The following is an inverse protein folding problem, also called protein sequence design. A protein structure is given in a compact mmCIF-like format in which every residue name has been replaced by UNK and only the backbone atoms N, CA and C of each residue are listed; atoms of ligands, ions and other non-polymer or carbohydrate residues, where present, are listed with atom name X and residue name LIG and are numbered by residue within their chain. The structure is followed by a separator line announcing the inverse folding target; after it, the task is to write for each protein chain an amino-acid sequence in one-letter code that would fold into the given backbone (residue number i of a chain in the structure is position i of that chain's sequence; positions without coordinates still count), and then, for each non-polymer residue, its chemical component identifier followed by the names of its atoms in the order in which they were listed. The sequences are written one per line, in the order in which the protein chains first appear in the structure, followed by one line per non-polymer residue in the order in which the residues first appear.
data_IF_417301708948
#
_entry.id   IF_417301708948
#
_cell.length_a   1.000
_cell.length_b   1.000
_cell.length_c   1.000
_cell.angle_alpha   90.00
_cell.angle_beta   90.00
_cell.angle_gamma   90.00
#
_symmetry.space_group_name_H-M   'P 1'
#
loop_
_entity.id
_entity.type
_entity.pdbx_description
1 polymer ?
#
# COMPACT_ATOMS: atom_id res chain seq x y z
N UNK A 1 3.48 -14.33 18.62
CA UNK A 1 3.83 -13.31 18.51
C UNK A 1 2.44 -12.38 18.14
N UNK A 2 2.21 -11.75 19.21
CA UNK A 2 1.36 -10.40 19.15
C UNK A 2 1.89 -9.38 17.55
N UNK A 3 1.63 -9.49 16.65
CA UNK A 3 1.92 -8.41 15.66
C UNK A 3 1.24 -6.94 16.23
N UNK A 4 2.61 -6.35 16.39
CA UNK A 4 2.45 -5.06 17.44
C UNK A 4 2.06 -4.13 15.65
N UNK A 5 1.12 -3.12 15.47
CA UNK A 5 1.44 -1.98 14.48
C UNK A 5 2.56 -1.03 14.58
N UNK A 6 2.60 0.11 14.36
CA UNK A 6 3.81 0.92 13.89
C UNK A 6 3.56 1.90 14.90
N UNK A 7 2.56 1.77 15.45
CA UNK A 7 2.26 2.68 16.97
C UNK A 7 2.77 2.08 18.06
N UNK A 8 3.05 1.33 17.70
CA UNK A 8 3.79 0.34 19.42
C UNK A 8 2.14 -0.48 19.86
N UNK A 9 0.76 -0.49 19.31
CA UNK A 9 -0.33 -0.82 19.72
C UNK A 9 -0.47 -2.32 19.19
N UNK A 10 -0.87 -3.32 20.13
CA UNK A 10 -1.26 -4.72 19.48
C UNK A 10 -2.39 -4.73 18.13
N UNK A 11 -1.72 -5.40 17.26
CA UNK A 11 -2.84 -5.73 15.91
C UNK A 11 -4.23 -6.29 16.73
N UNK A 12 -5.06 -5.42 16.59
CA UNK A 12 -6.30 -5.19 17.61
C UNK A 12 -7.63 -6.18 16.41
N UNK A 13 -8.83 -6.58 16.92
CA UNK A 13 -9.88 -6.76 16.34
C UNK A 13 -10.39 -5.51 15.67
N UNK A 14 -9.91 -4.59 15.83
CA UNK A 14 -10.36 -3.25 14.87
C UNK A 14 -9.62 -3.38 13.67
N UNK A 15 -8.63 -3.68 13.68
CA UNK A 15 -8.08 -3.91 12.24
C UNK A 15 -8.39 -5.13 11.01
N UNK A 16 -8.26 -6.11 12.08
CA UNK A 16 -9.37 -7.33 11.08
C UNK A 16 -10.63 -7.10 10.70
N UNK A 17 -11.13 -6.36 11.33
CA UNK A 17 -12.79 -5.57 11.42
C UNK A 17 -12.61 -5.29 9.83
N UNK A 18 -11.34 -3.94 10.03
CA UNK A 18 -11.90 -3.13 8.28
C UNK A 18 -11.36 -3.25 7.47
N UNK A 19 -10.12 -4.19 7.83
CA UNK A 19 -9.70 -4.95 6.30
C UNK A 19 -10.58 -6.11 6.19
N UNK A 20 -11.27 -6.69 6.76
CA UNK A 20 -12.08 -7.69 6.05
C UNK A 20 -13.15 -7.10 5.40
N UNK A 21 -14.20 -5.56 6.15
CA UNK A 21 -14.50 -4.71 5.17
C UNK A 21 -13.81 -4.19 3.69
N UNK A 22 -12.96 -3.68 4.00
CA UNK A 22 -12.41 -2.88 2.64
C UNK A 22 -12.11 -4.49 1.61
N UNK A 23 -11.89 -5.37 1.77
CA UNK A 23 -11.73 -6.36 1.09
C UNK A 23 -12.96 -7.00 0.17
N UNK A 24 -13.83 -7.26 0.82
CA UNK A 24 -15.36 -7.54 0.61
C UNK A 24 -15.78 -6.71 0.09
N UNK A 25 -16.06 -5.36 0.07
CA UNK A 25 -16.37 -4.30 -0.85
C UNK A 25 -15.81 -4.18 -2.13
N UNK A 26 -14.56 -4.32 -1.72
CA UNK A 26 -13.25 -4.54 -3.22
C UNK A 26 -14.04 -5.62 -3.60
N UNK A 27 -13.80 -6.41 -3.44
CA UNK A 27 -14.40 -8.15 -4.10
C UNK A 27 -15.71 -7.78 -4.59
N UNK A 28 -16.74 -6.78 -4.20
CA UNK A 28 -17.94 -7.13 -4.51
C UNK A 28 -17.57 -6.38 -5.51
N UNK A 29 -17.57 -5.06 -5.85
CA UNK A 29 -16.78 -3.55 -6.65
C UNK A 29 -16.60 -4.76 -7.64
N UNK A 30 -15.59 -5.15 -8.35
CA UNK A 30 -14.88 -6.32 -8.83
C UNK A 30 -15.48 -7.24 -9.50
N UNK A 31 -15.76 -7.92 -8.53
CA UNK A 31 -16.55 -8.92 -9.26
C UNK A 31 -17.75 -8.26 -10.04
N UNK A 32 -18.72 -7.91 -9.60
CA UNK A 32 -20.06 -7.34 -10.44
C UNK A 32 -19.78 -6.24 -11.65
N UNK A 33 -17.92 -5.88 -11.34
CA UNK A 33 -17.97 -5.08 -12.95
C UNK A 33 -17.48 -6.01 -13.71
N UNK A 34 -16.79 -7.41 -13.51
CA UNK A 34 -16.18 -8.27 -14.65
C UNK A 34 -17.17 -9.26 -14.72
N UNK A 35 -18.43 -9.88 -14.41
CA UNK A 35 -19.71 -10.35 -14.51
C UNK A 35 -20.44 -9.48 -15.41
N UNK A 36 -20.15 -8.42 -15.80
CA UNK A 36 -21.22 -7.15 -15.81
C UNK A 36 -22.83 -7.48 -15.15
N UNK A 37 -22.71 -7.82 -13.74
CA UNK A 37 -23.71 -7.93 -13.08
C UNK A 37 -24.03 -6.17 -12.33
N UNK A 38 -24.87 -5.70 -12.20
CA UNK A 38 -25.56 -4.49 -11.53
C UNK A 38 -24.71 -4.21 -9.76
N UNK A 39 -23.74 -3.24 -9.83
CA UNK A 39 -23.67 -2.81 -8.51
C UNK A 39 -24.58 -1.97 -8.04
N UNK A 40 -25.16 -2.46 -6.44
CA UNK A 40 -25.88 -2.17 -5.83
C UNK A 40 -25.15 -1.53 -4.50
N UNK A 41 -25.87 -0.34 -3.95
CA UNK A 41 -25.53 0.35 -3.03
C UNK A 41 -26.74 -0.78 -1.37
N UNK A 42 -27.23 -1.65 -1.62
CA UNK A 42 -27.72 -2.90 -0.71
C UNK A 42 -26.36 -3.68 -0.99
N UNK A 43 -26.14 -4.43 -2.30
CA UNK A 43 -25.02 -5.27 -2.32
C UNK A 43 -23.52 -5.17 -1.50
N UNK A 44 -23.34 -3.96 -2.11
CA UNK A 44 -21.66 -3.01 -1.19
C UNK A 44 -21.84 -3.10 -0.04
N UNK A 45 -22.87 -2.27 0.76
CA UNK A 45 -23.18 -2.75 2.38
C UNK A 45 -23.03 -4.07 3.12
N UNK A 46 -24.09 -5.14 2.18
CA UNK A 46 -24.04 -6.37 2.74
C UNK A 46 -22.88 -6.98 2.65
N UNK A 47 -21.94 -6.87 1.34
CA UNK A 47 -20.74 -7.19 0.97
C UNK A 47 -19.39 -6.83 2.36
N UNK A 48 -19.78 -5.30 2.57
CA UNK A 48 -18.95 -4.84 3.96
C UNK A 48 -18.49 -5.37 4.68
N UNK A 49 -20.34 -5.21 5.59
CA UNK A 49 -20.71 -5.72 6.78
C UNK A 49 -20.03 -7.50 7.29
N UNK A 50 -20.46 -8.02 6.04
CA UNK A 50 -20.32 -9.58 6.29
C UNK A 50 -18.40 -9.78 6.31
N UNK A 51 -17.89 -8.68 5.29
CA UNK A 51 -16.19 -8.51 5.49
C UNK A 51 -16.21 -8.49 6.58
N UNK A 52 -16.45 -7.17 7.04
CA UNK A 52 -16.05 -6.95 8.94
C UNK A 52 -16.06 -8.30 9.56
N UNK A 53 -17.20 -8.79 9.54
CA UNK A 53 -18.02 -9.79 10.69
C UNK A 53 -17.01 -11.25 10.72
N UNK A 54 -16.45 -11.15 9.17
CA UNK A 54 -15.45 -12.34 8.91
C UNK A 54 -14.00 -11.93 9.51
N UNK A 55 -13.79 -10.79 9.52
CA UNK A 55 -12.13 -10.27 9.59
C UNK A 55 -12.32 -10.60 11.05
N UNK A 56 -13.05 -10.01 11.87
CA UNK A 56 -13.16 -10.06 13.17
C UNK A 56 -13.08 -11.53 13.58
N UNK A 57 -14.19 -12.44 13.10
CA UNK A 57 -13.99 -13.93 13.55
C UNK A 57 -12.85 -14.82 13.45
N UNK A 58 -12.19 -14.35 12.13
CA UNK A 58 -10.86 -14.65 11.61
C UNK A 58 -10.26 -14.56 12.77
N UNK A 59 -9.83 -13.13 13.09
CA UNK A 59 -9.19 -12.75 13.86
C UNK A 59 -9.17 -13.57 15.28
N UNK A 60 -9.88 -13.40 15.83
CA UNK A 60 -10.47 -14.12 17.11
C UNK A 60 -9.97 -15.60 16.88
N UNK A 61 -9.93 -16.72 15.91
CA UNK A 61 -9.48 -17.68 15.55
C UNK A 61 -7.94 -17.71 15.56
N UNK A 62 -7.41 -16.84 14.77
CA UNK A 62 -6.20 -16.96 14.85
C UNK A 62 -5.54 -16.55 16.46
N UNK A 63 -5.92 -15.62 17.18
CA UNK A 63 -5.33 -15.49 18.59
C UNK A 63 -5.87 -16.66 19.31
N UNK A 64 -6.98 -17.34 19.36
CA UNK A 64 -6.70 -18.69 20.04
C UNK A 64 -5.51 -19.50 19.83
N UNK A 65 -5.42 -19.62 18.05
CA UNK A 65 -4.70 -21.04 17.79
C UNK A 65 -3.54 -20.57 17.84
N UNK A 66 -3.29 -19.69 17.79
CA UNK A 66 -1.55 -18.40 18.41
C UNK A 66 -1.02 -18.98 19.57
N UNK A 67 -2.24 -19.40 20.71
CA UNK A 67 -1.76 -20.08 22.14
C UNK A 67 -1.30 -21.65 21.67
N UNK A 68 -1.43 -22.22 20.54
CA UNK A 68 -1.25 -23.45 20.54
C UNK A 68 0.48 -23.79 19.58
N UNK A 69 1.25 -24.44 20.70
CA UNK A 69 2.21 -24.54 20.48
C UNK A 69 2.55 -25.36 19.66
N UNK A 70 2.49 -26.65 19.05
CA UNK A 70 1.95 -27.54 18.24
C UNK A 70 1.44 -26.97 17.22
N UNK A 71 2.44 -26.77 15.83
CA UNK A 71 2.00 -26.59 14.08
C UNK A 71 0.58 -27.44 14.01
N UNK A 72 0.81 -28.51 14.21
CA UNK A 72 -0.60 -29.74 13.52
C UNK A 72 -1.84 -29.61 14.24
N UNK A 73 -1.86 -29.27 15.31
CA UNK A 73 -2.72 -29.32 16.33
C UNK A 73 -3.50 -27.81 15.76
N UNK A 74 -2.54 -27.04 15.93
CA UNK A 74 -2.84 -25.59 15.58
C UNK A 74 -3.54 -25.39 14.24
N UNK A 75 -2.77 -25.90 12.79
CA UNK A 75 -3.36 -26.03 11.75
C UNK A 75 -4.56 -26.78 11.48
N UNK A 76 -5.13 -27.66 12.31
CA UNK A 76 -6.16 -28.66 12.37
C UNK A 76 -7.35 -27.52 13.26
N UNK A 77 -6.67 -26.81 14.09
CA UNK A 77 -8.03 -26.16 15.09
C UNK A 77 -8.09 -24.79 14.27
N UNK A 78 -7.32 -24.00 13.40
CA UNK A 78 -7.11 -22.83 12.69
C UNK A 78 -8.54 -23.79 11.47
N UNK A 79 -7.96 -24.90 10.87
CA UNK A 79 -9.46 -25.35 9.48
C UNK A 79 -10.43 -25.40 10.38
N UNK A 80 -10.77 -26.21 11.23
CA UNK A 80 -11.76 -26.49 11.53
C UNK A 80 -12.78 -25.57 11.86
N UNK A 81 -12.04 -24.53 12.54
CA UNK A 81 -12.63 -23.47 13.21
C UNK A 81 -12.73 -22.17 12.26
N UNK A 82 -12.26 -22.24 11.22
CA UNK A 82 -12.21 -21.30 10.08
C UNK A 82 -13.44 -22.01 8.74
N UNK A 83 -13.29 -23.67 8.72
CA UNK A 83 -14.29 -24.37 8.22
C UNK A 83 -15.78 -24.46 8.94
N UNK A 84 -15.77 -24.08 10.23
CA UNK A 84 -16.99 -24.16 10.62
C UNK A 84 -17.99 -22.81 10.67
N UNK A 85 -16.75 -21.46 10.85
CA UNK A 85 -17.40 -20.42 10.47
C UNK A 85 -17.69 -19.98 9.21
N UNK A 86 -16.87 -20.33 8.15
CA UNK A 86 -17.40 -19.94 6.61
C UNK A 86 -18.78 -20.88 6.10
N UNK A 87 -18.86 -22.21 6.89
CA UNK A 87 -19.83 -22.85 6.38
C UNK A 87 -21.24 -22.20 7.07
N UNK A 88 -20.78 -21.91 8.53
CA UNK A 88 -22.14 -21.24 8.47
C UNK A 88 -22.50 -19.91 8.38
N UNK A 89 -21.65 -18.98 8.09
CA UNK A 89 -21.48 -17.82 7.10
C UNK A 89 -22.50 -18.00 5.62
N UNK A 90 -21.87 -19.05 5.04
CA UNK A 90 -22.39 -19.24 3.81
C UNK A 90 -23.62 -20.12 4.13
N UNK A 91 -24.19 -20.41 5.07
CA UNK A 91 -25.31 -20.88 4.92
C UNK A 91 -26.80 -19.88 5.33
N UNK A 92 -26.52 -18.64 6.19
CA UNK A 92 -26.92 -17.61 6.21
C UNK A 92 -27.17 -16.82 5.04
N UNK A 93 -26.03 -16.54 4.15
CA UNK A 93 -25.78 -16.23 2.87
C UNK A 93 -27.34 -17.27 1.96
N UNK A 94 -27.54 -17.95 2.05
CA UNK A 94 -28.43 -19.14 1.44
C UNK A 94 -27.64 -19.87 0.07
N UNK A 95 -26.19 -20.00 0.73
CA UNK A 95 -25.49 -21.41 -0.03
C UNK A 95 -25.07 -22.39 1.06
N UNK A 96 -24.52 -23.41 0.85
CA UNK A 96 -24.42 -24.72 1.31
C UNK A 96 -23.54 -24.73 2.23
N UNK A 97 -23.80 -24.96 3.65
CA UNK A 97 -22.99 -25.38 4.82
C UNK A 97 -21.12 -25.86 4.68
N UNK A 98 -22.15 -27.49 3.75
CA UNK A 98 -20.40 -27.75 3.28
C UNK A 98 -19.34 -27.30 2.34
N UNK A 99 -20.19 -26.38 1.17
CA UNK A 99 -19.30 -26.12 0.09
C UNK A 99 -18.37 -24.46 1.20
N UNK A 100 -19.35 -23.95 1.82
CA UNK A 100 -18.29 -22.90 2.70
C UNK A 100 -17.37 -23.51 3.84
N UNK A 101 -17.80 -24.73 4.59
CA UNK A 101 -16.94 -25.41 5.10
C UNK A 101 -15.84 -25.78 4.16
N UNK A 102 -15.59 -26.72 3.09
CA UNK A 102 -14.40 -26.86 2.46
C UNK A 102 -13.69 -26.02 2.41
N UNK A 103 -14.37 -24.87 1.68
CA UNK A 103 -13.77 -23.30 1.51
C UNK A 103 -12.67 -22.71 2.58
N UNK A 104 -13.35 -22.89 3.63
CA UNK A 104 -12.64 -22.25 5.27
C UNK A 104 -11.85 -22.77 5.78
N UNK A 105 -11.92 -24.46 5.95
CA UNK A 105 -10.85 -25.15 5.98
C UNK A 105 -9.64 -25.18 5.52
N UNK A 106 -9.75 -25.55 4.24
CA UNK A 106 -9.16 -25.90 3.09
C UNK A 106 -7.86 -24.68 3.12
N UNK A 107 -8.65 -23.27 3.09
CA UNK A 107 -7.86 -22.08 2.95
C UNK A 107 -7.18 -21.99 3.96
N UNK A 108 -7.66 -22.32 5.01
CA UNK A 108 -6.35 -22.39 6.68
C UNK A 108 -5.66 -23.64 6.67
N UNK A 109 -5.43 -24.62 5.73
CA UNK A 109 -4.75 -25.34 5.63
C UNK A 109 -3.44 -24.91 4.69
N UNK A 110 -4.04 -24.31 3.94
CA UNK A 110 -2.84 -24.26 3.04
C UNK A 110 -1.95 -22.53 3.39
N UNK A 111 -3.02 -21.66 4.31
CA UNK A 111 -2.31 -20.87 5.27
C UNK A 111 -1.02 -21.28 5.84
N UNK A 112 -1.39 -22.49 6.72
CA UNK A 112 -0.60 -22.97 7.49
C UNK A 112 0.72 -23.79 6.90
N UNK A 113 -0.35 -24.56 5.56
CA UNK A 113 1.01 -24.71 4.62
C UNK A 113 2.11 -24.13 4.06
N UNK A 114 1.73 -22.74 3.83
CA UNK A 114 2.59 -21.89 2.95
C UNK A 114 3.45 -20.98 3.70
N UNK A 115 2.68 -20.64 5.44
CA UNK A 115 3.75 -19.91 6.19
C UNK A 115 4.79 -20.99 6.76
N UNK A 116 4.12 -21.93 7.02
CA UNK A 116 5.17 -22.99 7.72
C UNK A 116 5.01 -22.75 9.48
N UNK A 117 5.50 -23.36 10.37
CA UNK A 117 5.60 -23.58 11.51
C UNK A 117 7.04 -24.57 12.67
N UNK A 118 6.49 -24.31 13.75
CA UNK A 118 7.62 -25.23 14.35
C UNK A 118 6.14 -25.72 15.56
N UNK A 119 7.03 -26.84 16.10
CA UNK A 119 6.26 -27.74 16.90
C UNK A 119 7.60 -28.26 18.23
N UNK A 120 7.41 -27.62 19.47
CA UNK A 120 8.27 -27.74 20.28
C UNK A 120 7.63 -28.70 21.70
N UNK A 121 8.15 -30.16 21.52
CA UNK A 121 7.84 -30.93 22.75
C UNK A 121 9.09 -30.83 24.00
N UNK A 122 8.63 -30.35 25.24
CA UNK A 122 9.66 -30.84 26.18
C UNK A 122 9.32 -31.76 26.83
N UNK A 123 10.23 -32.71 27.03
CA UNK A 123 10.34 -34.06 27.42
C UNK A 123 11.29 -33.58 28.94
N UNK A 124 10.28 -34.30 30.22
CA UNK A 124 10.84 -34.24 31.12
C UNK A 124 11.05 -35.28 31.99
N UNK A 125 12.36 -35.58 32.83
CA UNK A 125 12.86 -36.89 33.10
C UNK A 125 13.81 -36.37 33.94
N UNK A 126 12.92 -36.74 35.12
CA UNK A 126 13.18 -36.44 36.80
C UNK A 126 13.36 -34.27 36.53
N UNK A 127 14.47 -33.61 37.50
CA UNK A 127 14.69 -32.61 36.87
C UNK A 127 15.50 -31.73 35.46
N UNK A 128 15.49 -32.86 34.91
CA UNK A 128 15.85 -32.56 33.69
C UNK A 128 14.72 -31.95 32.26
N UNK A 129 15.03 -31.13 31.96
CA UNK A 129 13.90 -31.24 30.61
C UNK A 129 14.82 -30.52 29.29
N UNK A 130 14.21 -31.28 28.23
CA UNK A 130 15.02 -30.73 26.94
C UNK A 130 13.77 -30.94 26.19
N UNK A 131 14.03 -29.81 25.11
CA UNK A 131 12.94 -29.33 24.83
C UNK A 131 13.16 -29.46 23.14
N UNK A 132 12.52 -30.46 22.11
CA UNK A 132 12.64 -30.69 21.10
C UNK A 132 12.27 -29.77 20.00
N UNK A 133 13.01 -29.12 19.10
CA UNK A 133 11.38 -28.50 18.42
C UNK A 133 12.07 -28.65 16.64
N UNK A 134 10.93 -29.35 16.09
CA UNK A 134 10.50 -29.04 14.59
C UNK A 134 10.31 -28.44 14.08
N UNK A 135 10.87 -27.63 13.36
CA UNK A 135 10.81 -26.62 12.22
C UNK A 135 9.91 -27.33 10.58
N UNK A 136 8.67 -27.14 10.54
CA UNK A 136 8.54 -27.10 9.19
C UNK A 136 8.66 -25.86 8.77
N UNK A 137 9.29 -25.34 7.49
CA UNK A 137 9.60 -24.67 6.72
C UNK A 137 8.78 -24.62 5.60
N UNK A 138 8.01 -23.76 6.07
CA UNK A 138 6.73 -23.26 4.81
C UNK A 138 6.60 -22.90 3.52
N UNK A 139 6.30 -23.76 2.27
CA UNK A 139 6.44 -23.73 0.82
C UNK A 139 6.74 -22.29 0.45
N UNK A 140 6.07 -21.17 1.23
CA UNK A 140 6.60 -19.78 0.60
C UNK A 140 8.20 -19.36 1.12
N UNK A 141 8.88 -20.16 2.40
CA UNK A 141 10.04 -20.38 2.63
C UNK A 141 10.63 -20.83 2.03
N UNK A 142 10.57 -22.11 1.57
CA UNK A 142 11.08 -22.64 0.84
C UNK A 142 11.58 -22.41 -0.93
N UNK A 143 10.44 -21.62 -1.19
CA UNK A 143 10.23 -21.56 -2.59
C UNK A 143 11.30 -19.92 -3.28
N UNK A 144 11.46 -19.48 -2.51
CA UNK A 144 11.58 -17.86 -2.04
C UNK A 144 10.50 -16.71 -1.92
N UNK A 145 9.38 -17.63 -1.84
CA UNK A 145 8.62 -16.34 -1.97
C UNK A 145 7.84 -16.10 -1.09
N UNK A 146 8.54 -15.48 0.25
CA UNK A 146 8.52 -14.95 1.32
C UNK A 146 8.42 -13.01 0.88
N UNK A 147 7.98 -13.11 -0.04
CA UNK A 147 7.51 -11.58 -0.93
C UNK A 147 6.12 -11.64 -1.69
N UNK A 148 6.37 -9.43 -1.57
CA UNK A 148 5.45 -9.75 -2.26
C UNK A 148 4.44 -10.00 -3.60
N UNK A 149 5.46 -10.71 -4.39
CA UNK A 149 5.13 -11.76 -5.60
C UNK A 149 4.54 -12.94 -4.84
N UNK A 150 4.86 -13.41 -3.95
CA UNK A 150 4.58 -15.01 -3.55
C UNK A 150 3.58 -15.27 -2.53
N UNK A 151 2.94 -13.64 -2.00
CA UNK A 151 1.45 -13.27 -1.02
C UNK A 151 0.64 -12.97 -2.40
N UNK A 152 0.83 -12.05 -3.62
CA UNK A 152 0.03 -12.64 -4.86
C UNK A 152 -0.23 -13.98 -5.55
N UNK A 153 1.14 -14.81 -5.35
CA UNK A 153 0.92 -16.39 -6.43
C UNK A 153 -0.24 -17.40 -5.20
N UNK A 154 0.40 -16.97 -4.13
CA UNK A 154 -0.36 -17.46 -2.76
C UNK A 154 -2.20 -17.57 -3.19
N UNK A 155 -2.04 -16.13 -3.28
CA UNK A 155 -4.48 -15.98 -2.93
C UNK A 155 -4.46 -16.67 -4.63
N UNK A 156 -3.90 -16.01 -5.54
CA UNK A 156 -3.93 -16.38 -7.26
C UNK A 156 -4.33 -17.94 -7.13
N UNK A 157 -3.59 -19.10 -6.43
CA UNK A 157 -3.63 -20.46 -6.70
C UNK A 157 -4.93 -20.91 -5.70
N UNK A 158 -5.16 -19.65 -4.38
CA UNK A 158 -6.09 -20.53 -3.67
C UNK A 158 -7.60 -19.78 -4.09
N UNK A 159 -7.77 -18.80 -5.18
CA UNK A 159 -8.85 -18.16 -5.30
C UNK A 159 -9.12 -19.38 -6.70
N UNK A 160 -7.88 -20.28 -7.16
CA UNK A 160 -8.04 -21.09 -8.10
C UNK A 160 -8.62 -22.19 -7.31
N UNK A 161 -8.13 -23.22 -6.40
CA UNK A 161 -8.44 -23.80 -5.68
C UNK A 161 -9.95 -23.89 -5.24
N UNK A 162 -10.56 -22.56 -4.61
CA UNK A 162 -11.57 -22.19 -3.83
C UNK A 162 -12.38 -22.66 -4.73
N UNK A 163 -12.29 -21.65 -6.16
CA UNK A 163 -13.50 -21.70 -7.13
C UNK A 163 -14.01 -23.57 -7.39
N UNK A 164 -13.04 -23.76 -7.89
CA UNK A 164 -12.81 -25.08 -8.36
C UNK A 164 -13.47 -26.35 -7.69
N UNK A 165 -13.44 -26.27 -5.85
CA UNK A 165 -13.98 -26.78 -4.97
C UNK A 165 -15.75 -26.65 -4.80
N UNK A 166 -16.37 -25.08 -5.20
CA UNK A 166 -17.68 -24.52 -4.92
C UNK A 166 -18.13 -24.98 -6.21
N UNK A 167 -17.65 -25.60 -7.38
CA UNK A 167 -18.20 -26.05 -8.70
C UNK A 167 -18.03 -25.09 -9.66
N UNK A 168 -17.54 -23.68 -9.39
CA UNK A 168 -16.98 -22.44 -9.91
C UNK A 168 -15.53 -22.94 -10.93
N UNK A 169 -15.38 -21.74 -12.02
CA UNK A 169 -14.60 -22.29 -12.89
C UNK A 169 -13.16 -22.00 -12.38
N UNK A 170 -12.27 -23.04 -12.33
CA UNK A 170 -10.72 -22.85 -12.14
C UNK A 170 -9.91 -21.28 -12.08
N UNK A 171 -9.86 -21.39 -13.46
CA UNK A 171 -9.78 -20.26 -14.02
C UNK A 171 -10.37 -18.90 -13.41
N UNK A 172 -11.88 -18.33 -13.38
CA UNK A 172 -12.53 -17.70 -12.63
C UNK A 172 -11.84 -17.32 -11.34
N UNK A 173 -11.81 -18.28 -10.62
CA UNK A 173 -11.06 -18.72 -8.97
C UNK A 173 -9.67 -17.82 -9.06
N UNK A 174 -8.80 -18.30 -9.66
CA UNK A 174 -7.25 -17.81 -10.33
C UNK A 174 -7.37 -16.24 -10.23
N UNK A 175 -8.23 -15.76 -11.29
CA UNK A 175 -8.56 -14.21 -11.20
C UNK A 175 -8.83 -13.55 -10.67
N UNK A 176 -9.72 -14.49 -9.65
CA UNK A 176 -10.73 -13.40 -8.28
C UNK A 176 -9.46 -13.14 -7.18
N UNK A 177 -8.49 -14.65 -7.02
CA UNK A 177 -8.06 -14.86 -6.09
C UNK A 177 -6.63 -13.83 -5.79
N UNK A 178 -6.00 -13.59 -7.67
CA UNK A 178 -5.11 -12.60 -7.89
C UNK A 178 -5.58 -11.41 -7.48
N UNK A 179 -6.90 -10.87 -7.85
CA UNK A 179 -7.18 -9.73 -7.28
C UNK A 179 -7.20 -9.41 -6.11
N UNK A 180 -8.19 -10.45 -5.11
CA UNK A 180 -8.40 -10.54 -3.58
C UNK A 180 -6.58 -10.41 -3.27
N UNK A 181 -5.69 -10.64 -3.44
CA UNK A 181 -4.22 -11.11 -2.85
C UNK A 181 -3.74 -10.02 -3.52
N UNK A 182 -3.82 -9.26 -4.70
CA UNK A 182 -2.86 -8.10 -5.13
C UNK A 182 -3.45 -7.09 -3.92
N UNK A 183 -4.98 -6.74 -4.37
CA UNK A 183 -5.73 -5.91 -3.57
C UNK A 183 -5.48 -6.02 -2.23
N UNK A 184 -5.21 -6.93 -1.46
CA UNK A 184 -4.76 -7.45 0.11
C UNK A 184 -3.81 -6.89 0.19
N UNK A 185 -2.37 -7.61 -0.63
CA UNK A 185 -0.87 -7.17 -0.70
C UNK A 185 -1.02 -5.49 -1.09
N UNK A 186 -1.75 -4.79 -2.02
CA UNK A 186 -1.63 -2.98 -1.72
C UNK A 186 -1.67 -2.94 -0.22
N UNK A 187 -3.08 -3.11 0.46
CA UNK A 187 -3.65 -2.85 1.52
C UNK A 187 -2.35 -3.04 2.43
N UNK A 188 -1.81 -3.76 2.60
CA UNK A 188 -1.09 -4.49 3.60
C UNK A 188 0.25 -3.34 3.24
N UNK A 189 0.60 -3.57 2.17
CA UNK A 189 1.45 -2.68 1.96
C UNK A 189 1.21 -1.25 2.02
N UNK A 190 0.27 -0.83 2.25
CA UNK A 190 -0.32 0.57 2.37
C UNK A 190 -0.35 0.51 3.77
N UNK A 191 -0.53 -0.38 4.91
CA UNK A 191 -0.55 -0.58 6.16
C UNK A 191 0.70 -0.47 6.65
N UNK A 192 2.05 -1.43 6.14
CA UNK A 192 3.05 -1.78 6.83
C UNK A 192 3.60 -0.42 7.24
N UNK A 193 3.19 0.70 7.24
CA UNK A 193 3.78 1.98 7.87
C UNK A 193 2.54 2.88 7.90
N UNK A 194 2.00 2.56 9.14
CA UNK A 194 0.79 3.60 9.38
C UNK A 194 1.70 5.26 9.80
N UNK A 195 2.16 5.76 8.94
CA UNK A 195 2.12 7.09 8.97
C UNK A 195 1.21 7.71 7.30
N UNK A 196 0.90 8.92 7.55
CA UNK A 196 0.07 9.48 6.43
C UNK A 196 1.26 9.42 5.33
N UNK A 197 -0.21 9.21 4.07
CA UNK A 197 0.95 9.34 2.70
C UNK A 197 -0.21 9.97 1.99
N UNK A 198 0.62 10.86 0.71
CA UNK A 198 0.04 11.61 0.04
C UNK A 198 -0.47 10.83 -1.56
N UNK A 199 -1.22 11.61 -1.84
CA UNK A 199 -1.70 10.59 -3.64
C UNK A 199 -1.59 11.77 -4.35
N UNK A 200 -0.99 12.22 -5.49
CA UNK A 200 -1.30 12.61 -6.24
C UNK A 200 -2.22 12.27 -7.83
N UNK A 201 -3.18 13.38 -7.73
CA UNK A 201 -4.13 12.35 -9.29
C UNK A 201 -4.15 12.87 -10.37
N UNK A 202 -3.37 14.51 -10.02
CA UNK A 202 -2.67 15.11 -11.35
C UNK A 202 -3.29 16.73 -11.22
N UNK A 203 -4.70 16.86 -10.72
CA UNK A 203 -4.90 18.38 -10.46
C UNK A 203 -4.59 18.25 -9.27
N UNK A 204 -4.75 17.30 -7.71
CA UNK A 204 -4.64 17.70 -6.68
C UNK A 204 -3.46 16.86 -5.30
N UNK A 205 -2.18 17.48 -4.95
CA UNK A 205 -2.50 16.02 -3.97
C UNK A 205 -3.16 15.59 -2.66
N UNK A 206 -3.63 14.73 -2.77
CA UNK A 206 -4.76 14.22 -1.51
C UNK A 206 -3.96 14.02 -0.51
N UNK A 207 -3.41 14.58 0.59
CA UNK A 207 -3.31 13.90 2.02
C UNK A 207 -3.31 12.86 2.82
N UNK A 208 -3.56 12.06 3.17
CA UNK A 208 -4.53 10.99 4.28
C UNK A 208 -3.53 10.70 5.03
N UNK A 209 -4.37 10.33 5.71
CA UNK A 209 -3.94 9.73 7.55
C UNK A 209 -3.34 8.48 7.65
N UNK A 210 -2.83 7.68 8.60
CA UNK A 210 -2.57 6.60 8.35
C UNK A 210 -3.79 5.58 8.42
N UNK A 211 -4.52 6.29 8.70
CA UNK A 211 -6.19 5.12 8.67
C UNK A 211 -6.94 5.44 7.08
N UNK A 212 -6.20 6.05 6.28
CA UNK A 212 -7.05 6.40 4.61
C UNK A 212 -8.00 7.38 4.95
N UNK A 213 -8.35 8.39 5.66
CA UNK A 213 -9.29 9.42 5.98
C UNK A 213 -8.49 10.42 5.23
N UNK A 214 -9.10 11.47 4.46
CA UNK A 214 -8.63 13.02 3.72
C UNK A 214 -8.75 13.58 4.84
N UNK A 215 -6.97 13.91 5.11
CA UNK A 215 -7.05 15.14 5.99
C UNK A 215 -7.11 16.65 5.57
N UNK A 216 -6.56 17.02 4.35
CA UNK A 216 -6.03 17.77 3.07
C UNK A 216 -5.96 17.90 1.93
N UNK A 217 -6.09 18.15 1.18
CA UNK A 217 -6.11 18.90 -0.06
C UNK A 217 -5.48 20.06 -0.60
N UNK A 218 -4.56 19.91 -2.01
CA UNK A 218 -3.26 20.93 -2.01
C UNK A 218 -3.74 20.49 -4.05
N UNK A 219 -3.92 21.84 -4.26
CA UNK A 219 -3.86 22.31 -6.09
C UNK A 219 -2.49 21.93 -6.33
N UNK A 220 -2.22 20.91 -7.75
CA UNK A 220 -1.04 20.16 -7.77
C UNK A 220 -1.12 20.02 -9.45
N UNK A 221 0.19 20.65 -9.66
CA UNK A 221 0.68 20.66 -11.58
C UNK A 221 1.67 20.24 -11.76
N UNK A 222 1.72 19.28 -12.75
CA UNK A 222 2.63 18.65 -14.01
C UNK A 222 2.89 18.40 -14.92
N UNK A 223 4.10 18.69 -15.77
CA UNK A 223 4.25 18.68 -17.09
C UNK A 223 4.12 20.36 -17.62
N UNK A 224 4.51 20.45 -18.85
CA UNK A 224 5.31 21.36 -19.49
C UNK A 224 3.74 21.91 -20.08
N UNK A 225 3.29 23.26 -20.60
CA UNK A 225 1.95 23.54 -21.32
C UNK A 225 2.41 22.66 -22.57
N UNK A 226 1.31 22.26 -22.70
CA UNK A 226 0.68 21.47 -24.08
C UNK A 226 1.40 19.97 -23.12
N UNK A 227 1.79 19.40 -22.47
CA UNK A 227 2.37 18.14 -21.88
C UNK A 227 1.47 18.05 -20.95
N UNK A 228 0.78 18.40 -20.37
CA UNK A 228 -0.30 18.20 -18.90
C UNK A 228 -1.46 17.34 -19.06
N UNK A 229 -0.73 16.01 -19.44
CA UNK A 229 -1.93 14.86 -19.71
C UNK A 229 -1.16 13.60 -19.21
N UNK A 230 -1.55 13.22 -18.84
CA UNK A 230 -0.99 11.66 -18.08
C UNK A 230 -0.81 10.55 -18.92
N UNK A 231 -1.48 10.41 -20.38
CA UNK A 231 -1.06 9.94 -21.71
C UNK A 231 0.14 10.06 -22.26
N UNK A 232 0.99 11.36 -21.60
CA UNK A 232 2.23 12.04 -21.90
C UNK A 232 3.47 11.36 -20.79
N UNK A 233 2.94 11.15 -19.82
CA UNK A 233 4.00 10.67 -18.51
C UNK A 233 5.20 10.20 -18.91
N UNK A 234 5.25 9.56 -20.49
CA UNK A 234 6.62 9.14 -20.89
C UNK A 234 7.38 9.95 -22.01
N UNK A 235 7.19 11.03 -21.80
CA UNK A 235 7.83 12.16 -22.78
C UNK A 235 8.75 12.71 -21.81
N UNK A 236 10.07 13.11 -22.21
CA UNK A 236 11.09 13.03 -21.46
C UNK A 236 11.46 14.77 -21.40
N UNK A 237 11.74 15.21 -19.67
CA UNK A 237 11.88 16.74 -19.91
C UNK A 237 10.07 17.59 -19.94
N UNK A 238 9.36 17.36 -20.26
CA UNK A 238 7.88 17.99 -20.87
C UNK A 238 6.83 17.24 -20.03
N UNK A 239 7.21 15.71 -20.43
CA UNK A 239 5.43 15.01 -19.60
C UNK A 239 5.40 14.88 -17.81
N UNK A 240 4.09 14.79 -17.87
CA UNK A 240 4.32 14.82 -16.40
C UNK A 240 4.59 13.97 -15.52
N UNK A 241 4.96 14.35 -14.05
CA UNK A 241 5.48 12.61 -13.34
C UNK A 241 4.87 11.25 -13.53
N UNK A 242 6.15 10.32 -13.80
CA UNK A 242 5.41 8.78 -13.88
C UNK A 242 4.61 8.92 -12.81
N UNK A 243 3.35 7.75 -13.35
CA UNK A 243 2.40 7.04 -12.67
C UNK A 243 3.75 5.92 -11.58
N UNK A 244 3.15 5.92 -9.90
CA UNK A 244 3.92 5.32 -9.36
C UNK A 244 3.94 5.21 -7.77
N UNK A 245 5.49 4.86 -7.10
CA UNK A 245 5.19 4.39 -5.47
C UNK A 245 6.27 5.98 -5.82
N UNK A 246 6.28 7.12 -5.08
CA UNK A 246 8.06 7.47 -4.37
C UNK A 246 7.60 7.80 -3.12
N UNK A 247 8.47 8.27 -2.18
CA UNK A 247 8.99 8.72 -1.31
C UNK A 247 9.68 9.96 -1.01
N UNK A 248 9.01 10.59 0.15
CA UNK A 248 10.35 11.93 0.35
C UNK A 248 10.93 11.66 1.32
N UNK A 249 11.98 12.07 1.73
CA UNK A 249 12.97 12.11 3.00
C UNK A 249 12.56 13.01 3.99
N UNK A 250 12.24 12.59 5.17
CA UNK A 250 12.19 13.49 5.85
C UNK A 250 13.14 13.36 7.01
N UNK A 251 14.12 12.65 7.03
CA UNK A 251 15.03 12.49 8.55
C UNK A 251 15.94 13.72 8.15
N UNK A 252 16.40 14.74 7.16
CA UNK A 252 17.11 15.46 7.24
C UNK A 252 16.50 16.81 7.70
N UNK A 253 17.08 17.66 8.50
CA UNK A 253 16.67 19.27 8.58
C UNK A 253 15.93 20.26 7.60
N UNK A 254 15.01 20.18 7.21
CA UNK A 254 13.93 21.20 6.75
C UNK A 254 14.24 22.53 6.31
N UNK A 255 15.37 23.04 7.02
CA UNK A 255 15.74 24.29 6.89
C UNK A 255 17.23 24.24 6.23
N UNK A 256 17.60 22.81 5.66
CA UNK A 256 18.87 23.08 4.95
C UNK A 256 18.74 23.96 3.35
N UNK A 257 19.45 24.40 2.76
CA UNK A 257 19.71 25.30 1.79
C UNK A 257 19.98 24.15 0.63
N UNK A 258 19.53 24.49 -0.81
CA UNK A 258 20.05 23.73 -2.13
C UNK A 258 21.47 23.96 -2.11
N UNK A 259 21.99 22.85 -2.34
CA UNK A 259 23.34 23.00 -3.03
C UNK A 259 23.55 23.90 -4.41
N UNK A 260 24.44 24.65 -4.54
CA UNK A 260 24.29 24.98 -6.08
C UNK A 260 25.81 25.22 -6.61
N UNK A 261 25.59 24.88 -7.84
CA UNK A 261 26.98 25.09 -8.19
C UNK A 261 27.40 26.17 -8.42
N UNK A 262 28.37 26.11 -7.91
CA UNK A 262 29.12 28.03 -8.05
C UNK A 262 29.58 28.23 -8.89
N UNK A 263 29.80 27.90 -10.13
CA UNK A 263 30.40 28.26 -11.16
C UNK A 263 29.30 28.57 -12.27
N UNK A 264 27.81 27.81 -11.95
CA UNK A 264 26.51 27.85 -13.36
C UNK A 264 25.62 27.82 -12.19
N UNK A 265 25.84 28.49 -11.47
CA UNK A 265 24.77 28.83 -10.83
C UNK A 265 23.29 27.56 -10.35
N UNK A 266 23.65 26.36 -10.50
CA UNK A 266 22.35 25.78 -11.38
C UNK A 266 22.64 24.58 -10.01
N UNK A 267 21.24 24.88 -9.30
CA UNK A 267 20.90 23.91 -8.33
C UNK A 267 20.90 22.58 -8.54
N UNK A 268 21.79 21.86 -7.47
CA UNK A 268 22.26 20.20 -7.18
C UNK A 268 21.42 19.32 -7.09
N UNK A 269 21.25 18.40 -7.79
CA UNK A 269 20.67 16.80 -6.64
C UNK A 269 20.89 17.19 -5.73
N UNK A 270 19.33 16.66 -4.62
CA UNK A 270 19.68 16.59 -2.80
C UNK A 270 18.46 15.51 -2.76
N UNK A 271 18.21 15.04 -1.45
CA UNK A 271 17.46 14.70 -1.11
C UNK A 271 16.70 15.68 0.06
N UNK A 272 15.40 15.00 0.71
CA UNK A 272 14.69 15.48 1.46
C UNK A 272 13.96 17.24 1.22
N UNK A 273 13.51 17.62 2.54
CA UNK A 273 13.17 19.03 1.84
C UNK A 273 14.15 20.10 2.01
N UNK A 274 14.10 21.07 1.02
CA UNK A 274 15.31 21.96 0.64
C UNK A 274 14.96 23.29 0.49
N UNK A 275 15.52 24.34 1.10
CA UNK A 275 14.97 26.03 0.64
C UNK A 275 15.75 26.25 -0.16
N UNK A 276 15.32 26.41 -1.29
CA UNK A 276 15.62 27.69 -2.56
C UNK A 276 16.34 29.41 -1.67
N UNK A 277 16.94 29.45 -2.19
CA UNK A 277 17.55 31.43 -2.54
C UNK A 277 16.96 32.07 -3.09
N UNK A 278 16.37 33.02 -2.94
CA UNK A 278 15.89 33.87 -4.00
C UNK A 278 16.65 34.13 -4.87
N UNK A 279 18.22 34.07 -4.92
CA UNK A 279 19.25 34.69 -5.67
C UNK A 279 20.48 33.98 -4.99
N UNK A 280 21.49 33.53 -6.19
CA UNK A 280 22.91 33.31 -6.02
C UNK A 280 24.10 33.87 -6.86
N UNK A 281 24.66 34.42 -6.71
CA UNK A 281 25.88 35.13 -7.47
C UNK A 281 27.06 33.94 -7.16
N UNK A 282 27.60 33.52 -8.75
CA UNK A 282 29.11 33.01 -8.82
C UNK A 282 29.96 33.31 -8.91
N UNK A 283 31.24 32.68 -8.59
CA UNK A 283 32.13 33.33 -8.73
C UNK A 283 33.11 33.97 -9.48
N UNK A 284 31.85 33.77 -10.79
CA UNK A 284 32.29 34.46 -11.71
C UNK A 284 31.63 36.27 -12.02
N UNK A 285 31.12 36.43 -10.95
CA UNK A 285 30.10 37.55 -10.33
C UNK A 285 28.55 37.57 -11.17
N UNK A 286 28.28 36.63 -11.70
CA UNK A 286 26.86 36.50 -12.27
C UNK A 286 26.17 36.18 -11.14
N UNK A 287 24.59 36.56 -10.84
CA UNK A 287 23.71 36.51 -10.38
C UNK A 287 22.33 35.75 -11.09
N UNK A 288 21.90 34.75 -10.55
CA UNK A 288 20.79 33.78 -10.65
C UNK A 288 20.00 33.99 -9.57
N UNK A 289 18.54 34.02 -10.00
CA UNK A 289 17.45 34.08 -9.65
C UNK A 289 16.01 32.65 -9.65
N UNK A 290 15.76 31.73 -9.02
CA UNK A 290 14.93 30.41 -9.02
C UNK A 290 13.55 30.52 -8.81
N UNK A 291 12.64 31.81 -9.93
CA UNK A 291 11.44 31.74 -9.59
C UNK A 291 10.60 30.75 -9.91
N UNK A 292 11.26 29.72 -10.68
CA UNK A 292 10.50 28.18 -11.50
C UNK A 292 10.83 27.42 -10.41
N UNK A 293 11.40 27.85 -9.24
CA UNK A 293 11.69 26.42 -7.85
C UNK A 293 10.64 26.73 -6.82
N UNK A 294 10.45 28.63 -6.74
CA UNK A 294 10.07 29.22 -5.65
C UNK A 294 10.81 28.76 -4.29
N UNK A 295 10.32 29.05 -3.68
CA UNK A 295 11.30 28.81 -2.25
C UNK A 295 11.58 27.49 -1.38
N UNK A 296 11.02 26.45 -1.26
CA UNK A 296 11.13 25.26 -0.88
C UNK A 296 10.94 24.32 -2.06
N UNK A 297 11.69 23.11 -2.06
CA UNK A 297 11.11 21.75 -2.39
C UNK A 297 11.97 20.45 -1.84
N UNK A 298 11.09 19.37 -2.27
CA UNK A 298 11.63 18.28 -1.75
C UNK A 298 11.28 17.14 -2.43
N UNK A 299 12.80 16.06 -2.54
CA UNK A 299 13.23 15.42 -3.91
C UNK A 299 11.80 14.01 -3.70
N UNK A 300 12.04 13.88 -4.07
CA UNK A 300 10.83 12.43 -4.72
C UNK A 300 11.60 11.87 -5.04
N UNK A 301 12.24 10.21 -4.06
CA UNK A 301 13.38 9.10 -4.64
C UNK A 301 11.40 8.07 -5.20
N UNK A 302 12.01 7.62 -6.07
CA UNK A 302 10.90 6.30 -7.26
C UNK A 302 11.36 5.19 -5.92
N UNK A 303 10.53 4.24 -5.84
CA UNK A 303 10.18 2.68 -5.13
C UNK A 303 10.71 2.24 -6.19
N UNK A 304 11.16 0.72 -5.97
CA UNK A 304 11.51 -0.39 -6.73
C UNK A 304 10.63 -0.87 -7.34
N UNK A 305 10.31 -0.40 -8.54
CA UNK A 305 9.32 -0.90 -9.46
C UNK A 305 8.73 0.17 -10.36
N UNK A 306 8.78 1.58 -9.60
CA UNK A 306 8.34 2.34 -9.97
C UNK A 306 9.02 2.87 -11.68
N UNK A 307 8.12 3.16 -12.78
CA UNK A 307 9.02 3.03 -13.87
C UNK A 307 9.40 4.20 -14.50
N UNK A 308 10.22 5.25 -14.48
CA UNK A 308 10.87 6.85 -14.27
C UNK A 308 10.42 6.93 -15.50
N UNK A 309 10.80 6.05 -16.60
CA UNK A 309 11.44 6.20 -18.20
C UNK A 309 12.87 7.10 -18.19
N UNK A 310 13.82 6.46 -17.32
CA UNK A 310 14.85 7.47 -17.36
C UNK A 310 15.16 8.56 -16.48
N UNK A 311 14.10 9.28 -15.85
CA UNK A 311 13.57 10.47 -15.50
C UNK A 311 14.56 10.01 -13.96
N UNK A 312 15.26 11.03 -13.29
CA UNK A 312 15.97 11.14 -12.35
C UNK A 312 15.33 12.41 -11.71
N UNK A 313 15.87 12.82 -10.65
CA UNK A 313 15.85 14.41 -9.79
C UNK A 313 14.23 14.85 -9.58
N UNK A 314 13.70 14.36 -9.48
CA UNK A 314 12.14 14.91 -9.32
C UNK A 314 11.70 15.37 -7.78
N UNK A 315 11.09 16.23 -8.39
CA UNK A 315 10.48 16.92 -6.80
C UNK A 315 9.23 17.42 -6.73
N UNK A 316 9.17 17.94 -5.45
CA UNK A 316 7.61 18.75 -4.97
C UNK A 316 8.04 20.14 -5.12
N UNK A 317 7.84 21.15 -5.25
CA UNK A 317 8.42 22.49 -4.95
C UNK A 317 7.08 23.91 -5.09
N UNK A 318 6.79 24.89 -4.86
CA UNK A 318 6.29 25.83 -4.49
C UNK A 318 6.07 27.05 -5.32
N UNK A 319 6.26 26.64 -6.29
CA UNK A 319 6.65 28.11 -7.22
C UNK A 319 5.26 28.26 -8.22
N UNK A 320 4.95 29.26 -8.77
CA UNK A 320 3.63 29.56 -9.09
C UNK A 320 3.14 29.52 -10.17
N UNK A 321 3.72 29.13 -10.78
CA UNK A 321 3.94 29.15 -12.94
C UNK A 321 2.77 28.39 -13.66
N UNK A 322 2.40 27.47 -12.76
CA UNK A 322 1.66 26.39 -13.14
C UNK A 322 1.83 25.56 -14.14
N UNK A 323 3.33 25.27 -13.90
CA UNK A 323 3.84 24.32 -14.91
C UNK A 323 4.77 23.49 -14.54
N UNK A 324 5.53 22.43 -15.16
CA UNK A 324 7.26 21.83 -14.28
C UNK A 324 7.80 21.05 -15.63
N UNK A 325 8.69 20.80 -15.40
CA UNK A 325 9.58 19.77 -16.50
C UNK A 325 9.35 18.30 -15.90
N UNK A 326 8.68 17.64 -15.71
CA UNK A 326 8.05 16.56 -14.46
C UNK A 326 8.47 16.82 -13.35
N UNK A 327 8.33 17.38 -12.58
CA UNK A 327 8.17 17.64 -11.24
C UNK A 327 6.74 18.02 -10.55
N UNK A 328 6.47 18.03 -9.54
CA UNK A 328 4.91 18.65 -9.12
C UNK A 328 5.14 20.07 -8.61
N UNK A 329 4.78 20.94 -9.01
CA UNK A 329 4.56 22.62 -8.45
C UNK A 329 2.83 21.81 -7.21
N UNK A 330 3.20 22.69 -6.11
CA UNK A 330 1.96 22.49 -5.29
C UNK A 330 1.42 23.77 -4.91
N UNK A 331 0.41 23.75 -4.08
CA UNK A 331 -0.16 25.01 -3.66
C UNK A 331 0.75 25.39 -2.43
N UNK A 332 0.58 26.86 -1.66
CA UNK A 332 1.29 27.34 -0.65
C UNK A 332 1.31 26.94 0.37
N UNK A 333 0.19 26.27 1.01
CA UNK A 333 -0.44 25.45 2.17
C UNK A 333 0.58 24.16 2.40
N UNK A 334 0.94 23.61 1.40
CA UNK A 334 1.54 22.08 1.12
C UNK A 334 2.79 21.89 2.46
N UNK A 335 3.91 22.97 1.74
CA UNK A 335 5.09 22.43 2.73
C UNK A 335 5.29 22.88 4.32
N UNK A 336 4.08 24.08 4.74
CA UNK A 336 4.01 24.59 5.86
C UNK A 336 3.87 23.20 6.87
N UNK A 337 2.73 22.22 6.52
CA UNK A 337 2.16 21.06 6.60
C UNK A 337 3.36 19.73 6.49
N UNK A 338 4.18 19.42 5.41
CA UNK A 338 4.93 19.23 5.27
C UNK A 338 6.38 19.05 6.13
N UNK A 339 6.80 20.58 6.41
CA UNK A 339 7.97 20.68 7.37
C UNK A 339 7.66 20.16 8.53
N UNK A 340 5.98 20.82 9.20
CA UNK A 340 5.29 20.59 10.65
C UNK A 340 5.37 18.69 10.53
N UNK A 341 5.37 17.97 9.57
CA UNK A 341 5.00 16.45 10.00
C UNK A 341 6.49 15.80 9.83
N UNK A 342 7.40 16.51 9.52
CA UNK A 342 8.72 15.91 9.38
C UNK A 342 9.48 16.04 10.41
N UNK A 343 8.99 16.88 11.69
CA UNK A 343 9.57 16.93 13.16
C UNK A 343 9.33 15.87 13.67
N UNK A 344 8.74 14.84 13.66
CA UNK A 344 7.41 13.66 14.04
C UNK A 344 7.97 12.36 13.39
N UNK A 345 8.39 12.65 12.14
CA UNK A 345 8.10 11.86 10.65
C UNK A 345 9.49 11.09 9.91
N UNK A 346 9.94 10.39 9.84
CA UNK A 346 11.56 10.43 8.89
C UNK A 346 11.44 10.36 7.53
N UNK A 347 10.26 9.94 6.83
CA UNK A 347 9.68 9.76 5.66
C UNK A 347 8.00 9.72 6.07
N UNK A 348 7.89 10.22 4.33
CA UNK A 348 5.93 10.34 3.99
C UNK A 348 6.40 9.46 2.43
N UNK A 349 4.89 8.76 2.24
CA UNK A 349 5.41 8.00 1.23
C UNK A 349 4.02 9.07 0.22
N UNK A 350 4.51 9.17 -1.06
CA UNK A 350 3.61 9.79 -2.25
C UNK A 350 3.46 8.42 -3.45
N UNK A 351 1.88 8.63 -3.91
CA UNK A 351 1.85 7.91 -4.57
C UNK A 351 1.29 8.66 -5.78
N UNK A 352 2.01 8.64 -7.44
CA UNK A 352 1.00 9.06 -8.11
C UNK A 352 0.38 8.49 -8.84
N UNK A 353 -1.23 8.31 -8.99
CA UNK A 353 -2.18 7.48 -9.71
C UNK A 353 -3.44 8.43 -10.34
N UNK A 354 -2.65 8.44 -11.59
CA UNK A 354 -4.18 8.96 -12.32
C UNK A 354 -5.29 8.28 -12.75
N UNK A 355 -6.39 8.96 -12.34
CA UNK A 355 -8.06 8.35 -12.31
C UNK A 355 -7.97 7.90 -13.65
N UNK A 356 -7.87 8.25 -14.54
CA UNK A 356 -7.64 7.53 -16.31
C UNK A 356 -6.60 7.69 -16.91
N UNK A 357 -6.27 7.38 -18.20
CA UNK A 357 -5.24 7.12 -19.37
C UNK A 357 -5.27 8.99 -20.12
N UNK A 358 -6.18 9.67 -19.44
CA UNK A 358 -6.02 10.99 -20.49
C UNK A 358 -6.59 11.58 -19.21
N UNK A 359 -6.11 11.61 -18.10
CA UNK A 359 -6.37 12.58 -16.76
C UNK A 359 -5.51 14.00 -17.29
N UNK A 360 -6.38 15.15 -17.07
CA UNK A 360 -5.25 16.19 -17.29
C UNK A 360 -4.25 16.45 -15.71
N UNK A 361 -3.03 16.92 -15.75
CA UNK A 361 -2.48 17.39 -15.05
C UNK A 361 -2.09 18.82 -14.18
N UNK A 362 -2.80 19.49 -14.78
CA UNK A 362 -3.23 21.36 -14.67
C UNK A 362 -4.13 21.15 -13.54
N UNK A 363 -3.71 21.13 -12.51
CA UNK A 363 -3.96 21.32 -11.18
C UNK A 363 -4.10 22.92 -10.70
N UNK A 364 -4.09 23.96 -11.09
CA UNK A 364 -4.16 25.37 -11.14
C UNK A 364 -3.63 26.12 -10.11
N UNK A 365 -2.30 25.77 -10.24
CA UNK A 365 -1.35 26.45 -9.35
C UNK A 365 -0.80 27.78 -9.06
N UNK A 366 -1.34 28.10 -10.60
CA UNK A 366 -1.42 29.73 -10.86
C UNK A 366 -1.49 30.58 -10.15
N UNK A 367 -1.83 31.39 -9.45
CA UNK A 367 -2.63 32.78 -9.09
C UNK A 367 -3.00 34.09 -9.76
#
# INVERSE_FOLDING_TARGET
MKYTDITGNVFGIDDAIIIGASIALATYLATNYFTAQPITLKGALTATFIGALSGAATFGIGEWAGTMGNFFVRSGFEALAHGTFQGALTGIQGGNFWSGFAAGAISSIASSVWQGGSSSNTYHVGTFSDTVTTTHKGLGTVLGLKNPIGTIAFGTVMGAAGASLTGGNFWQGAVTGLFVSGLNHTFHSMQQKGGDYLVYDGDEIVWYDGKGNVIDRFSATSGLPGYQNSSMQNVPDAGPIPEGNYSVNLSLSPNRNVNINSSTGETLPGSGIQQIPSSYTTTSGKTYSYPGWGTVRASLSPSSGTKTFGRSSIYLHDSHKGFSHGCIEVGKRFFPKLINYSQTHSSIRVIVNYPTANTSTLGKTFY
#
